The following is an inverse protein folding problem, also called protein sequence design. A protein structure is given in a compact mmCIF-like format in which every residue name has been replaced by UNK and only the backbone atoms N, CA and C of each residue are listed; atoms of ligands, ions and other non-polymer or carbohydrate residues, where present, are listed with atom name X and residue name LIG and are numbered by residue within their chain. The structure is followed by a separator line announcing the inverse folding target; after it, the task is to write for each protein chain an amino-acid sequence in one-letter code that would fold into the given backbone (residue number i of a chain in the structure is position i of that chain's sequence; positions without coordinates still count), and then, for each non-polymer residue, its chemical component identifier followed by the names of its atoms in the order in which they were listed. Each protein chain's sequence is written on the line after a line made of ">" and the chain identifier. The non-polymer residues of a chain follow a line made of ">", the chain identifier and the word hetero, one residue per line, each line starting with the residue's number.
data_IF_545413791222
#
_entry.id   IF_545413791222
#
_cell.length_a   1.000
_cell.length_b   1.000
_cell.length_c   1.000
_cell.angle_alpha   90.00
_cell.angle_beta   90.00
_cell.angle_gamma   90.00
#
_symmetry.space_group_name_H-M   'P 1'
#
loop_
_entity.id
_entity.type
_entity.pdbx_description
1 polymer ?
#
# COMPACT_ATOMS: atom_id res chain seq x y z
N UNK A 1 -7.83 -15.24 0.88
CA UNK A 1 -8.14 -14.11 1.83
C UNK A 1 -8.95 -13.35 1.87
N UNK A 2 -9.74 -13.39 3.11
CA UNK A 2 -10.49 -11.51 3.33
C UNK A 2 -9.97 -10.68 4.15
N UNK A 3 -10.61 -9.46 2.78
CA UNK A 3 -9.89 -8.46 3.41
C UNK A 3 -9.57 -7.62 4.39
N UNK A 4 -8.75 -7.16 5.05
CA UNK A 4 -8.74 -6.79 6.50
C UNK A 4 -9.40 -5.82 6.84
N UNK A 5 -10.15 -6.06 8.01
CA UNK A 5 -11.24 -5.09 8.55
C UNK A 5 -10.37 -4.06 9.21
N UNK A 6 -9.38 -3.43 9.65
CA UNK A 6 -8.27 -2.68 9.89
C UNK A 6 -8.42 -1.92 8.76
N UNK A 7 -7.63 -2.38 7.82
CA UNK A 7 -7.41 -1.75 6.43
C UNK A 7 -8.74 -0.93 5.57
N UNK A 8 -10.06 -1.98 5.73
CA UNK A 8 -11.44 -1.23 5.45
C UNK A 8 -11.74 -0.18 5.94
N UNK A 9 -12.00 -0.08 7.12
CA UNK A 9 -12.12 1.31 8.15
C UNK A 9 -11.05 1.95 7.45
N UNK A 10 -9.91 2.35 7.82
CA UNK A 10 -9.04 2.66 7.03
C UNK A 10 -9.56 4.09 5.86
N UNK A 11 -9.17 3.05 5.02
CA UNK A 11 -9.67 3.01 3.89
C UNK A 11 -10.84 4.37 3.38
N UNK A 12 -12.21 3.73 4.62
CA UNK A 12 -13.25 4.02 4.20
C UNK A 12 -13.12 5.55 4.74
N UNK A 13 -12.13 5.50 6.46
CA UNK A 13 -11.82 7.20 6.80
C UNK A 13 -11.65 7.96 5.90
N UNK A 14 -10.34 7.64 5.09
CA UNK A 14 -9.55 8.18 4.41
C UNK A 14 -10.76 8.86 3.23
N UNK A 15 -11.31 8.03 2.47
CA UNK A 15 -12.18 8.62 2.04
C UNK A 15 -13.28 9.20 2.07
N UNK A 16 -13.66 9.93 3.06
CA UNK A 16 -14.80 10.01 3.92
C UNK A 16 -13.79 12.04 3.95
N UNK A 17 -12.46 12.15 3.92
CA UNK A 17 -11.83 12.96 4.30
C UNK A 17 -12.36 13.98 2.92
N UNK A 18 -12.38 13.56 1.82
CA UNK A 18 -12.53 14.39 0.40
C UNK A 18 -13.96 14.38 -0.37
N UNK A 19 -14.26 15.16 -1.15
CA UNK A 19 -15.29 15.47 -1.59
C UNK A 19 -15.24 14.03 -2.97
N UNK A 20 -16.12 13.27 -3.11
CA UNK A 20 -15.70 11.89 -4.46
C UNK A 20 -15.52 12.68 -5.42
N UNK A 21 -16.01 14.02 -6.02
CA UNK A 21 -15.61 14.44 -7.32
C UNK A 21 -13.88 15.48 -7.30
N UNK A 22 -13.29 15.34 -5.60
CA UNK A 22 -11.47 15.73 -5.96
C UNK A 22 -10.92 14.25 -6.02
N UNK A 23 -11.51 13.53 -5.34
CA UNK A 23 -10.88 12.23 -5.42
C UNK A 23 -10.86 11.24 -6.98
N UNK A 24 -12.08 11.53 -7.52
CA UNK A 24 -12.43 11.16 -9.11
C UNK A 24 -11.29 12.03 -9.91
N UNK A 25 -11.23 13.34 -9.79
CA UNK A 25 -10.35 14.29 -10.90
C UNK A 25 -8.79 13.78 -10.39
N UNK A 26 -8.84 13.62 -9.48
CA UNK A 26 -7.45 13.01 -9.07
C UNK A 26 -6.68 11.50 -9.66
N UNK A 27 -7.67 10.82 -9.43
CA UNK A 27 -6.95 9.90 -9.79
C UNK A 27 -7.30 9.48 -11.42
N UNK A 28 -7.61 10.44 -12.08
CA UNK A 28 -8.19 10.32 -13.34
C UNK A 28 -6.42 11.01 -14.35
N UNK A 29 -6.47 11.97 -13.18
CA UNK A 29 -5.45 12.85 -13.61
C UNK A 29 -3.87 12.11 -13.24
N UNK A 30 -3.79 11.87 -12.01
CA UNK A 30 -2.57 10.64 -11.84
C UNK A 30 -2.74 9.64 -13.33
N UNK A 31 -3.60 8.95 -13.50
CA UNK A 31 -3.72 7.91 -14.77
C UNK A 31 -3.51 8.81 -16.14
N UNK A 32 -3.52 9.75 -16.20
CA UNK A 32 -3.14 10.43 -17.41
C UNK A 32 -1.34 10.97 -17.41
N UNK A 33 -1.29 11.37 -16.35
CA UNK A 33 0.02 11.39 -15.79
C UNK A 33 1.26 10.38 -15.94
N UNK A 34 0.93 8.92 -15.59
CA UNK A 34 0.88 7.24 -15.91
C UNK A 34 1.57 7.00 -17.20
N UNK A 35 0.23 7.52 -17.83
CA UNK A 35 0.11 7.11 -19.48
C UNK A 35 1.29 8.29 -20.16
N UNK A 36 1.10 9.32 -20.20
CA UNK A 36 1.96 10.26 -20.82
C UNK A 36 3.38 11.21 -20.15
N UNK A 37 3.87 10.47 -19.19
CA UNK A 37 5.15 11.14 -18.53
C UNK A 37 6.03 9.85 -18.13
N UNK A 38 6.19 8.54 -19.22
CA UNK A 38 7.23 7.65 -19.07
C UNK A 38 8.49 8.08 -19.18
N UNK A 39 9.23 7.94 -18.01
CA UNK A 39 10.48 8.72 -17.97
C UNK A 39 10.83 7.92 -16.48
N UNK A 40 12.33 7.94 -16.06
CA UNK A 40 12.80 7.88 -14.93
C UNK A 40 13.48 8.63 -14.07
N UNK A 41 12.44 8.92 -13.01
CA UNK A 41 12.43 10.07 -12.22
C UNK A 41 11.78 11.28 -11.59
N UNK A 42 10.74 11.32 -12.28
CA UNK A 42 9.61 12.02 -12.24
C UNK A 42 8.58 11.84 -10.97
N UNK A 43 8.33 12.63 -10.18
CA UNK A 43 7.42 12.72 -9.23
C UNK A 43 6.07 12.52 -9.76
N UNK A 44 5.29 11.05 -9.16
CA UNK A 44 4.41 10.83 -9.63
C UNK A 44 2.86 11.24 -9.38
N UNK A 45 3.24 11.46 -7.64
CA UNK A 45 2.32 12.02 -6.81
C UNK A 45 2.96 13.12 -6.06
N UNK A 46 2.30 14.22 -6.03
CA UNK A 46 2.67 15.80 -5.28
C UNK A 46 1.95 16.04 -4.57
N UNK A 47 1.13 15.11 -3.29
CA UNK A 47 0.28 15.27 -2.67
C UNK A 47 -0.42 14.66 -1.86
N UNK A 48 -1.31 14.56 -0.75
CA UNK A 48 -1.78 13.48 0.01
C UNK A 48 -3.44 13.69 -0.81
N UNK A 49 -3.97 14.14 -1.20
CA UNK A 49 -5.10 14.26 -2.05
C UNK A 49 -4.89 13.04 -3.22
N UNK A 50 -3.68 13.41 -3.95
CA UNK A 50 -3.29 12.51 -4.90
C UNK A 50 -2.95 11.12 -4.43
N UNK A 51 -2.20 10.68 -2.99
CA UNK A 51 -1.82 9.46 -2.43
C UNK A 51 -3.08 8.54 -2.28
N UNK A 52 -4.18 9.28 -1.83
CA UNK A 52 -5.13 8.46 -1.11
C UNK A 52 -6.15 8.44 -2.53
N UNK A 53 -6.33 9.44 -3.21
CA UNK A 53 -7.32 8.66 -4.59
C UNK A 53 -6.26 7.95 -5.37
N UNK A 54 -5.20 7.31 -5.05
CA UNK A 54 -4.19 6.38 -5.62
C UNK A 54 -4.55 5.11 -4.61
N UNK A 55 -4.72 4.98 -3.36
CA UNK A 55 -4.67 4.03 -2.38
C UNK A 55 -5.88 3.75 -2.78
N UNK A 56 -6.82 4.81 -2.42
CA UNK A 56 -8.60 4.17 -3.04
C UNK A 56 -8.62 3.41 -4.26
N UNK A 57 -8.10 3.92 -5.04
CA UNK A 57 -8.38 3.34 -6.67
C UNK A 57 -7.45 1.81 -7.16
N UNK A 58 -6.61 1.49 -5.70
CA UNK A 58 -5.55 0.89 -6.20
C UNK A 58 -5.26 -0.35 -5.67
N UNK A 59 -4.70 0.30 -4.40
CA UNK A 59 -4.21 -0.46 -2.96
C UNK A 59 -5.49 -1.95 -3.25
N UNK A 60 -6.53 -1.66 -2.97
CA UNK A 60 -7.76 -2.69 -2.70
C UNK A 60 -7.08 -4.37 -3.59
N UNK A 61 -7.33 -3.54 -5.29
CA UNK A 61 -6.33 -4.51 -5.92
C UNK A 61 -5.09 -5.35 -5.93
N UNK A 62 -4.28 -4.82 -5.60
CA UNK A 62 -2.53 -4.78 -4.83
C UNK A 62 -2.62 -5.92 -4.03
N UNK A 63 -3.42 -5.37 -2.78
CA UNK A 63 -3.54 -6.04 -1.47
C UNK A 63 -4.18 -7.67 -2.11
N UNK A 64 -5.56 -7.68 -3.23
CA UNK A 64 -5.74 -8.93 -3.49
C UNK A 64 -4.60 -9.87 -4.50
N UNK A 65 -4.25 -9.12 -5.15
CA UNK A 65 -2.92 -9.67 -5.78
C UNK A 65 -2.19 -10.44 -5.30
N UNK A 66 -0.98 -9.39 -4.36
CA UNK A 66 -0.20 -10.13 -3.69
C UNK A 66 -0.48 -10.93 -2.93
N UNK A 67 -1.46 -11.17 -2.25
CA UNK A 67 -2.04 -12.21 -1.06
C UNK A 67 -2.47 -13.80 -2.22
N UNK A 68 -2.71 -13.41 -2.97
CA UNK A 68 -3.35 -14.40 -3.73
C UNK A 68 -2.19 -15.35 -4.50
N UNK A 69 -1.18 -14.09 -5.12
CA UNK A 69 0.42 -15.03 -5.39
C UNK A 69 1.37 -15.51 -4.35
N UNK A 70 1.06 -14.98 -2.76
CA UNK A 70 1.63 -15.33 -1.45
C UNK A 70 0.90 -16.97 -1.17
N UNK A 71 -0.46 -16.75 -1.03
CA UNK A 71 -1.27 -18.41 -1.14
C UNK A 71 -0.74 -19.20 -1.81
N UNK A 72 -0.93 -19.05 -3.30
CA UNK A 72 -0.06 -20.06 -4.14
C UNK A 72 1.48 -20.26 -3.39
N UNK A 73 2.60 -19.88 -3.69
CA UNK A 73 3.57 -19.98 -2.93
C UNK A 73 3.60 -20.62 -1.90
N UNK A 74 2.94 -20.05 -1.07
CA UNK A 74 2.70 -20.87 0.68
C UNK A 74 2.29 -22.20 0.54
N UNK A 75 1.27 -22.40 -0.64
CA UNK A 75 0.81 -24.29 -0.85
C UNK A 75 1.85 -25.17 -1.30
N UNK A 76 2.36 -24.69 -2.59
CA UNK A 76 4.09 -25.16 -1.92
C UNK A 76 5.41 -25.18 -1.75
N UNK A 77 5.67 -24.08 -0.70
CA UNK A 77 6.68 -24.09 -0.06
C UNK A 77 6.20 -24.12 1.53
N UNK A 78 6.38 -25.28 2.09
CA UNK A 78 5.19 -25.94 3.20
C UNK A 78 6.08 -25.37 4.71
N UNK A 79 7.55 -24.88 4.46
CA UNK A 79 8.96 -24.82 5.56
C UNK A 79 8.86 -23.53 5.17
N UNK A 80 8.37 -22.43 4.65
CA UNK A 80 8.87 -21.16 4.34
C UNK A 80 8.18 -20.81 5.38
N UNK A 81 8.17 -19.61 6.02
CA UNK A 81 7.88 -18.87 7.52
C UNK A 81 8.83 -17.77 7.31
N UNK A 82 9.22 -17.00 6.54
CA UNK A 82 10.01 -15.87 6.74
C UNK A 82 9.76 -14.97 7.62
N UNK A 83 10.04 -14.38 8.12
CA UNK A 83 9.86 -13.49 9.33
C UNK A 83 10.07 -11.91 9.64
N UNK A 84 10.88 -11.70 7.96
CA UNK A 84 10.91 -10.09 7.90
C UNK A 84 10.87 -9.99 6.43
N UNK A 85 10.39 -8.72 6.13
CA UNK A 85 9.87 -7.77 4.94
C UNK A 85 10.48 -6.99 4.81
N UNK A 86 10.93 -7.00 2.92
CA UNK A 86 11.73 -5.98 2.55
C UNK A 86 11.03 -5.38 1.47
N UNK A 87 10.04 -4.41 1.08
CA UNK A 87 8.73 -4.28 0.50
C UNK A 87 9.33 -2.66 -0.55
N UNK A 88 10.03 -3.17 -1.80
CA UNK A 88 10.91 -2.24 -2.33
C UNK A 88 9.49 -1.30 -3.63
N UNK A 89 9.45 -0.09 -3.51
CA UNK A 89 8.19 0.69 -3.65
C UNK A 89 7.11 0.36 -3.26
N UNK A 90 6.76 0.30 -1.98
CA UNK A 90 5.92 0.27 -1.25
C UNK A 90 4.64 0.72 -1.03
N UNK A 91 4.75 2.10 -2.04
CA UNK A 91 3.54 2.95 -2.11
C UNK A 91 2.88 3.15 -0.55
N UNK A 92 1.59 2.89 -0.71
CA UNK A 92 1.15 3.35 0.62
C UNK A 92 0.76 1.76 1.46
N UNK A 93 1.50 0.47 1.16
CA UNK A 93 1.78 -0.51 2.27
C UNK A 93 1.11 -1.75 1.84
N UNK A 94 0.23 -1.54 0.32
CA UNK A 94 -0.73 -2.84 0.33
C UNK A 94 -0.24 -4.20 0.42
N UNK A 95 1.28 -4.30 -0.47
CA UNK A 95 1.97 -5.79 0.14
C UNK A 95 2.01 -5.99 0.83
N UNK A 96 2.82 -5.22 1.98
CA UNK A 96 2.83 -5.53 3.74
C UNK A 96 1.24 -5.90 4.38
N UNK A 97 0.55 -5.28 4.17
CA UNK A 97 -0.96 -5.95 4.33
C UNK A 97 -1.10 -7.23 4.07
N UNK A 98 -0.93 -7.69 2.94
CA UNK A 98 -1.27 -8.98 2.07
C UNK A 98 -0.01 -9.95 2.78
N UNK A 99 1.15 -10.21 3.23
CA UNK A 99 1.94 -10.52 3.72
C UNK A 99 1.57 -10.68 4.86
N UNK A 100 1.40 -9.79 6.05
CA UNK A 100 1.53 -9.75 7.41
C UNK A 100 0.22 -10.65 7.84
N UNK A 101 -0.83 -10.85 6.90
CA UNK A 101 -2.02 -11.86 7.13
C UNK A 101 -1.80 -13.19 6.60
N UNK A 102 -0.65 -13.74 6.28
CA UNK A 102 0.03 -14.74 5.87
C UNK A 102 1.04 -15.27 6.21
N UNK A 103 1.98 -14.51 7.02
CA UNK A 103 3.23 -14.84 7.54
C UNK A 103 3.28 -14.13 8.86
N UNK A 104 4.01 -15.04 9.39
CA UNK A 104 4.61 -14.27 10.58
C UNK A 104 5.35 -13.37 10.56
N UNK A 105 5.58 -12.46 10.25
CA UNK A 105 6.47 -11.24 10.17
C UNK A 105 6.63 -10.34 11.68
N UNK A 106 7.33 -10.55 12.15
CA UNK A 106 8.28 -9.90 13.37
C UNK A 106 9.37 -8.41 13.16
N UNK A 107 9.35 -8.12 11.88
CA UNK A 107 9.99 -6.85 11.07
C UNK A 107 9.47 -6.84 9.72
N UNK A 108 9.29 -5.28 9.33
CA UNK A 108 8.96 -5.07 7.80
C UNK A 108 9.82 -3.75 7.57
N UNK A 109 10.57 -3.44 6.85
CA UNK A 109 10.96 -2.53 5.94
C UNK A 109 10.13 -1.97 4.54
N UNK A 110 9.84 -0.76 4.81
CA UNK A 110 9.37 0.22 3.57
C UNK A 110 10.38 1.03 3.17
N UNK A 111 10.95 0.81 1.46
CA UNK A 111 11.51 1.50 0.58
C UNK A 111 10.24 2.39 -0.58
N UNK A 112 10.17 3.58 -0.20
CA UNK A 112 9.16 4.02 -0.97
C UNK A 112 10.00 5.26 -1.14
N UNK A 113 9.92 6.14 -2.30
CA UNK A 113 10.11 7.38 -3.08
C UNK A 113 9.50 8.89 -2.57
N UNK A 114 8.37 8.64 -3.00
CA UNK A 114 7.07 9.64 -3.00
C UNK A 114 6.96 9.55 -1.45
N UNK A 115 7.23 10.92 -0.67
CA UNK A 115 6.97 11.36 0.63
C UNK A 115 5.71 10.91 1.01
N UNK A 116 4.12 11.99 -0.16
CA UNK A 116 3.20 11.81 0.13
C UNK A 116 2.54 10.07 0.52
N UNK A 117 3.15 9.02 -0.31
CA UNK A 117 2.62 7.45 -0.41
C UNK A 117 2.96 6.99 1.35
N UNK A 118 4.60 7.32 1.81
CA UNK A 118 4.93 6.93 3.01
C UNK A 118 4.13 7.37 4.02
N UNK A 119 3.88 8.82 4.14
CA UNK A 119 3.37 9.31 5.27
C UNK A 119 1.54 8.59 5.27
N UNK A 120 0.80 7.95 3.90
CA UNK A 120 -0.18 8.24 4.10
C UNK A 120 -0.26 5.72 4.22
N UNK A 121 0.81 5.56 3.89
CA UNK A 121 0.89 4.36 4.42
C UNK A 121 1.35 4.15 6.18
N UNK A 122 2.24 4.86 6.56
CA UNK A 122 2.21 5.27 8.06
C UNK A 122 0.96 5.12 8.53
N UNK A 123 0.08 5.65 8.22
CA UNK A 123 -1.20 6.35 9.20
C UNK A 123 -2.35 5.23 8.73
N UNK A 124 -2.41 4.39 7.48
CA UNK A 124 -3.01 3.43 6.94
C UNK A 124 -2.35 2.35 8.38
N UNK A 125 -1.12 1.70 8.04
CA UNK A 125 -0.42 0.85 8.98
C UNK A 125 -0.86 1.25 10.67
N UNK A 126 -1.02 1.99 10.85
CA UNK A 126 -1.27 2.85 12.59
C UNK A 126 -2.86 2.21 12.88
N UNK A 127 -3.60 1.96 11.79
CA UNK A 127 -4.66 1.51 12.14
C UNK A 127 -4.45 -0.44 11.93
N UNK A 128 -3.44 -1.22 11.99
CA UNK A 128 -3.07 -2.60 11.94
C UNK A 128 -2.53 -3.48 13.06
N UNK A 129 -2.04 -4.20 12.99
CA UNK A 129 -1.41 -4.73 13.83
C UNK A 129 0.37 -4.22 14.61
N UNK A 130 0.52 -4.60 15.11
CA UNK A 130 1.70 -4.14 16.14
C UNK A 130 2.89 -3.93 15.28
N UNK A 131 3.27 -5.20 14.28
CA UNK A 131 3.91 -5.21 13.10
C UNK A 131 4.25 -4.39 12.17
N UNK A 132 3.12 -4.11 11.66
CA UNK A 132 2.59 -2.92 10.67
C UNK A 132 2.37 -1.56 11.31
N UNK A 133 2.07 -1.10 11.96
CA UNK A 133 2.33 -0.10 13.42
C UNK A 133 4.23 0.16 13.49
N UNK A 134 4.66 -0.77 13.33
CA UNK A 134 5.98 -0.29 13.68
C UNK A 134 7.39 -0.74 12.21
N UNK A 135 6.32 -0.82 11.25
CA UNK A 135 7.23 -0.96 9.83
C UNK A 135 8.37 0.45 9.95
N UNK A 136 9.39 -0.06 9.28
CA UNK A 136 10.70 0.87 8.91
C UNK A 136 10.53 1.85 7.80
N UNK A 137 10.12 2.99 7.30
CA UNK A 137 9.85 3.21 6.13
C UNK A 137 11.02 4.85 5.83
N UNK A 138 11.78 4.15 4.70
CA UNK A 138 12.94 4.65 4.27
C UNK A 138 12.80 5.40 3.09
N UNK A 139 12.99 6.49 2.67
CA UNK A 139 13.01 7.26 1.72
C UNK A 139 14.27 6.74 1.05
N UNK A 140 13.76 6.58 -0.62
CA UNK A 140 14.63 5.87 -1.63
C UNK A 140 14.81 6.59 -2.95
#
# INVERSE_FOLDING_TARGET
>A
MEFPVALTNAIQQLAARYPMAQLKNAAEEISRRYRQETGRGKTLLRGELEAAAYALARMPATLGAVAAALEYTLEEATDFAPKTLLDVGAGTGAACWAAEALLPLEQVTCLEREAAMRQLGQELMGEGSEVLQEVEWLAA
#
